data_IF_148945914962
#
_entry.id   IF_148945914962
#
_cell.length_a   1.000
_cell.length_b   1.000
_cell.length_c   1.000
_cell.angle_alpha   90.00
_cell.angle_beta   90.00
_cell.angle_gamma   90.00
#
_symmetry.space_group_name_H-M   'P 1'
#
loop_
_entity.id
_entity.type
_entity.pdbx_description
1 polymer ?
#
# COMPACT_ATOMS: atom_id res chain seq x y z
N UNK A 1 1.06 2.48 11.91
CA UNK A 1 2.56 1.82 12.89
C UNK A 1 3.37 2.79 14.05
N UNK A 2 3.17 3.69 13.73
CA UNK A 2 4.50 4.72 14.20
C UNK A 2 5.32 4.96 14.17
N UNK A 3 6.04 4.57 12.86
CA UNK A 3 6.72 5.36 12.00
C UNK A 3 6.64 6.51 11.82
N UNK A 4 7.77 7.42 11.74
CA UNK A 4 8.08 8.80 11.32
C UNK A 4 8.43 9.11 10.20
N UNK A 5 8.25 9.95 9.29
CA UNK A 5 7.96 10.95 7.81
C UNK A 5 9.41 9.94 7.17
N UNK A 6 10.49 9.60 7.87
CA UNK A 6 12.39 9.31 7.48
C UNK A 6 11.65 8.09 7.48
N UNK A 7 10.88 6.96 8.36
CA UNK A 7 10.72 5.76 7.95
C UNK A 7 9.78 5.03 7.00
N UNK A 8 9.23 6.32 6.68
CA UNK A 8 8.01 5.62 5.65
C UNK A 8 8.58 6.27 4.72
N UNK A 9 9.76 7.53 4.15
CA UNK A 9 10.18 7.36 3.28
C UNK A 9 11.50 6.70 2.44
N UNK A 10 11.95 5.57 3.68
CA UNK A 10 13.02 4.53 3.99
C UNK A 10 12.00 3.38 3.42
N UNK A 11 10.97 2.99 3.59
CA UNK A 11 10.08 1.97 3.28
C UNK A 11 10.16 2.42 1.99
N UNK A 12 9.36 2.75 1.33
CA UNK A 12 8.81 3.69 0.30
C UNK A 12 10.28 3.20 -1.07
N UNK A 13 11.31 3.91 -0.53
CA UNK A 13 12.38 3.79 -1.32
C UNK A 13 12.56 2.26 -1.91
N UNK A 14 13.05 2.09 -0.52
CA UNK A 14 13.17 0.48 -0.08
C UNK A 14 12.58 -0.99 -0.99
N UNK A 15 11.41 0.10 -0.85
CA UNK A 15 10.06 -1.15 -1.81
C UNK A 15 10.53 -0.65 -3.33
N UNK A 16 10.20 0.54 -3.56
CA UNK A 16 10.38 0.73 -5.14
C UNK A 16 12.07 0.10 -5.92
N UNK A 17 13.01 0.04 -4.75
CA UNK A 17 14.20 -0.26 -5.72
C UNK A 17 14.20 -1.79 -6.01
N UNK A 18 13.53 -1.82 -4.92
CA UNK A 18 13.72 -3.78 -4.72
C UNK A 18 12.39 -4.15 -5.79
N UNK A 19 11.76 -4.03 -6.48
CA UNK A 19 10.93 -4.09 -6.90
C UNK A 19 11.49 -3.68 -8.85
N UNK A 20 12.13 -2.92 -9.01
CA UNK A 20 12.92 -2.21 -10.01
C UNK A 20 13.96 -3.23 -10.27
N UNK A 21 14.68 -3.72 -9.03
CA UNK A 21 15.72 -5.05 -8.91
C UNK A 21 15.22 -5.97 -9.37
N UNK A 22 13.88 -6.72 -8.50
CA UNK A 22 13.12 -7.88 -8.79
C UNK A 22 12.85 -8.08 -10.06
N UNK A 23 12.41 -7.31 -10.75
CA UNK A 23 11.65 -7.41 -12.19
C UNK A 23 12.53 -6.82 -13.31
N UNK A 24 14.32 -6.83 -12.67
CA UNK A 24 15.20 -6.54 -13.65
C UNK A 24 15.81 -8.22 -13.31
N UNK A 25 15.46 -8.91 -12.41
CA UNK A 25 16.04 -10.20 -12.27
C UNK A 25 14.89 -11.19 -12.88
N UNK A 26 14.07 -11.00 -12.53
CA UNK A 26 12.30 -12.19 -13.52
C UNK A 26 13.02 -11.69 -15.07
N UNK A 27 13.31 -10.68 -15.66
CA UNK A 27 13.35 -10.38 -17.00
C UNK A 27 14.51 -11.26 -17.84
N UNK A 28 15.77 -10.76 -16.76
CA UNK A 28 16.89 -11.29 -17.13
C UNK A 28 16.93 -13.11 -16.74
N UNK A 29 17.08 -13.41 -15.64
CA UNK A 29 17.29 -14.64 -15.16
C UNK A 29 16.20 -15.95 -15.17
N UNK A 30 14.79 -14.62 -14.86
CA UNK A 30 13.51 -15.87 -14.90
C UNK A 30 12.74 -16.38 -15.86
N UNK A 31 11.49 -15.49 -16.12
CA UNK A 31 10.20 -16.17 -16.98
C UNK A 31 10.83 -15.90 -18.73
N UNK A 32 11.89 -14.27 -18.55
CA UNK A 32 12.18 -13.94 -19.94
C UNK A 32 10.68 -12.51 -20.21
N UNK A 33 9.80 -12.89 -19.45
CA UNK A 33 8.17 -12.21 -19.65
C UNK A 33 8.50 -10.58 -18.68
N UNK A 34 8.13 -9.83 -20.07
CA UNK A 34 7.81 -8.14 -19.39
C UNK A 34 6.55 -8.07 -18.21
N UNK A 35 6.93 -8.80 -17.27
CA UNK A 35 6.33 -8.88 -16.31
C UNK A 35 6.40 -7.49 -14.80
N UNK A 36 5.86 -6.45 -14.69
CA UNK A 36 6.56 -5.65 -13.33
C UNK A 36 6.36 -6.36 -12.24
N UNK A 37 7.24 -6.28 -11.22
CA UNK A 37 6.65 -7.16 -10.54
C UNK A 37 6.72 -6.50 -8.72
N UNK A 38 5.59 -6.11 -8.74
CA UNK A 38 5.29 -5.23 -6.82
C UNK A 38 4.89 -6.02 -6.03
N UNK A 39 4.76 -4.95 -4.85
CA UNK A 39 3.95 -5.66 -3.27
C UNK A 39 2.22 -6.35 -3.97
N UNK A 40 1.97 -7.11 -3.46
CA UNK A 40 0.98 -7.75 -3.78
C UNK A 40 -0.30 -7.58 -2.56
N UNK A 41 -0.79 -6.78 -2.68
CA UNK A 41 -2.24 -6.01 -2.24
C UNK A 41 -2.68 -6.93 -1.05
N UNK A 42 -2.45 -8.17 -1.50
CA UNK A 42 -2.73 -9.55 -0.45
C UNK A 42 -2.02 -9.26 0.82
N UNK A 43 -1.07 -8.90 0.79
CA UNK A 43 -0.34 -8.96 1.99
C UNK A 43 -0.56 -8.06 3.12
N UNK A 44 -1.54 -6.85 2.28
CA UNK A 44 -1.56 -5.73 3.36
C UNK A 44 -2.55 -5.80 4.28
N UNK A 45 -3.60 -6.70 4.02
CA UNK A 45 -4.33 -6.75 5.51
C UNK A 45 -4.16 -7.81 6.88
N UNK A 46 -3.41 -8.76 6.30
CA UNK A 46 -2.07 -9.62 7.53
C UNK A 46 -1.34 -9.00 8.21
N UNK A 47 -1.10 -7.41 7.31
CA UNK A 47 0.19 -6.44 7.64
C UNK A 47 -0.41 -5.39 8.62
N UNK A 48 -1.75 -5.31 8.37
CA UNK A 48 -2.42 -4.14 9.11
C UNK A 48 -2.60 -5.03 10.41
N UNK A 49 -3.13 -6.24 10.04
CA UNK A 49 -3.60 -7.06 11.51
C UNK A 49 -2.39 -7.33 12.16
N UNK A 50 -1.34 -7.22 12.12
CA UNK A 50 -0.11 -7.96 12.65
C UNK A 50 0.40 -6.23 13.64
N UNK A 51 0.34 -5.26 12.79
CA UNK A 51 0.49 -3.78 13.34
C UNK A 51 -0.54 -3.66 14.12
N UNK A 52 -1.68 -3.91 14.27
CA UNK A 52 -2.63 -3.25 15.24
C UNK A 52 -2.90 -4.45 16.41
N UNK A 53 -2.06 -5.54 16.11
CA UNK A 53 -2.40 -6.23 17.72
C UNK A 53 -1.43 -6.10 18.80
N UNK A 54 -2.49 -6.13 20.01
CA UNK A 54 -2.17 -5.56 21.51
C UNK A 54 -0.78 -5.56 21.99
N UNK A 55 0.10 -6.62 20.92
CA UNK A 55 1.31 -7.21 22.00
C UNK A 55 2.23 -5.41 21.48
N UNK A 56 2.16 -4.80 20.17
CA UNK A 56 3.02 -3.60 19.70
C UNK A 56 1.79 -2.67 20.11
N UNK A 57 0.83 -2.90 21.03
CA UNK A 57 -0.17 -1.29 21.43
C UNK A 57 0.66 -0.48 22.66
N UNK A 58 1.24 -1.56 23.12
CA UNK A 58 2.35 -1.52 24.49
C UNK A 58 3.38 -1.06 25.20
N UNK A 59 4.33 -1.07 23.42
CA UNK A 59 5.28 -0.61 22.92
C UNK A 59 5.91 0.80 22.72
N UNK A 60 5.98 1.86 23.87
CA UNK A 60 6.23 2.96 23.60
C UNK A 60 7.66 3.74 22.42
N UNK A 61 8.65 2.85 23.20
CA UNK A 61 9.60 3.20 22.62
C UNK A 61 10.32 2.14 20.82
N UNK A 62 10.20 2.79 19.56
CA UNK A 62 10.65 1.59 18.50
C UNK A 62 9.83 0.79 18.16
N UNK A 63 8.74 1.20 18.59
CA UNK A 63 7.30 0.23 18.13
C UNK A 63 7.35 0.21 16.61
N UNK A 64 7.64 0.65 15.66
CA UNK A 64 7.90 0.71 14.40
C UNK A 64 8.71 -0.24 13.47
N UNK A 65 10.32 -0.92 14.24
CA UNK A 65 11.22 -1.48 14.02
C UNK A 65 10.73 -2.52 14.53
N UNK A 66 9.69 -2.93 15.39
CA UNK A 66 9.41 -4.43 16.24
C UNK A 66 8.48 -4.68 14.96
N UNK A 67 7.72 -3.77 14.45
CA UNK A 67 6.82 -4.50 13.88
C UNK A 67 7.15 -4.73 12.57
N UNK A 68 8.23 -4.36 12.07
CA UNK A 68 9.07 -4.29 10.90
C UNK A 68 9.90 -5.76 10.94
N UNK A 69 10.43 -6.11 11.89
CA UNK A 69 10.97 -7.24 12.11
C UNK A 69 10.80 -8.80 12.29
N UNK A 70 9.13 -8.41 12.82
CA UNK A 70 8.00 -9.38 12.87
C UNK A 70 7.10 -9.52 11.52
N UNK A 71 6.93 -8.76 10.29
CA UNK A 71 6.54 -9.10 9.45
C UNK A 71 7.56 -9.07 8.62
N UNK A 72 8.81 -9.02 8.68
CA UNK A 72 9.93 -9.95 7.94
C UNK A 72 9.98 -11.24 8.13
N UNK A 73 9.98 -11.47 9.30
CA UNK A 73 10.26 -13.42 9.59
C UNK A 73 8.99 -13.92 9.25
N UNK A 74 7.94 -12.78 9.61
CA UNK A 74 6.24 -13.75 8.86
C UNK A 74 6.78 -13.99 7.07
N UNK A 75 6.62 -13.15 6.67
CA UNK A 75 7.04 -12.86 5.16
C UNK A 75 7.94 -13.93 4.74
N UNK A 76 9.05 -13.99 5.47
CA UNK A 76 10.01 -15.16 5.13
C UNK A 76 9.38 -16.70 5.12
N UNK A 77 8.86 -17.11 6.07
CA UNK A 77 8.36 -18.18 6.14
C UNK A 77 7.22 -18.50 5.39
N UNK A 78 6.62 -17.17 5.01
CA UNK A 78 5.30 -17.57 3.75
C UNK A 78 5.92 -17.53 2.13
N UNK A 79 7.52 -17.22 1.63
CA UNK A 79 7.57 -17.15 0.67
C UNK A 79 8.78 -18.36 0.61
N UNK A 80 9.28 -19.07 1.94
CA UNK A 80 9.71 -20.20 2.01
C UNK A 80 8.86 -21.70 1.78
N UNK A 81 7.58 -21.41 2.45
CA UNK A 81 6.71 -21.74 1.90
C UNK A 81 6.12 -22.41 0.72
N UNK A 82 5.82 -20.86 -0.05
CA UNK A 82 5.41 -20.86 -1.46
C UNK A 82 6.68 -21.40 -2.49
N UNK A 83 7.69 -21.21 -1.98
CA UNK A 83 8.85 -21.79 -2.68
C UNK A 83 9.08 -23.92 -2.96
N UNK A 84 8.98 -24.12 -1.86
CA UNK A 84 8.25 -25.71 -1.73
C UNK A 84 7.34 -25.90 -2.34
N UNK A 85 5.96 -25.37 -1.79
CA UNK A 85 4.58 -25.66 -2.94
C UNK A 85 5.07 -25.74 -4.61
N UNK A 86 5.83 -24.40 -5.10
CA UNK A 86 6.17 -24.55 -6.38
C UNK A 86 7.10 -25.21 -6.80
N UNK A 87 7.81 -25.72 -6.38
CA UNK A 87 8.52 -26.73 -6.74
C UNK A 87 7.91 -28.38 -6.36
N UNK A 88 7.35 -28.51 -5.65
CA UNK A 88 6.52 -29.70 -5.39
C UNK A 88 5.73 -29.90 -6.70
N UNK A 89 5.09 -28.86 -7.72
CA UNK A 89 4.36 -29.15 -8.52
C UNK A 89 2.74 -29.07 -7.75
N UNK A 90 2.50 -29.62 -6.63
CA UNK A 90 1.49 -29.08 -6.01
C UNK A 90 0.40 -27.95 -6.12
N UNK A 91 1.32 -27.11 -6.52
CA UNK A 91 0.34 -25.73 -7.17
C UNK A 91 -0.40 -26.44 -8.34
N UNK A 92 -0.04 -26.91 -9.21
CA UNK A 92 -0.80 -27.59 -10.49
C UNK A 92 -1.98 -28.41 -10.01
N UNK A 93 -2.63 -28.81 -8.80
CA UNK A 93 -3.43 -30.28 -8.32
C UNK A 93 -4.36 -28.77 -7.51
N UNK A 94 -3.72 -27.83 -6.80
CA UNK A 94 -4.46 -26.11 -6.17
C UNK A 94 -5.35 -25.56 -7.87
N UNK A 95 -4.45 -25.51 -8.69
CA UNK A 95 -5.26 -24.98 -10.01
C UNK A 95 -6.48 -25.85 -10.10
N UNK A 96 -6.45 -26.90 -10.52
CA UNK A 96 -7.43 -28.05 -10.96
C UNK A 96 -8.32 -27.64 -10.09
N UNK A 97 -8.11 -27.44 -7.94
CA UNK A 97 -9.20 -27.14 -7.15
C UNK A 97 -9.86 -25.99 -7.50
N UNK A 98 -9.36 -24.75 -7.82
CA UNK A 98 -9.92 -23.10 -6.97
C UNK A 98 -10.44 -22.83 -8.70
N UNK A 99 -11.85 -23.13 -8.74
CA UNK A 99 -12.67 -22.62 -9.55
C UNK A 99 -12.66 -21.22 -8.91
N UNK A 100 -13.28 -20.40 -10.44
CA UNK A 100 -13.55 -18.78 -10.20
C UNK A 100 -14.16 -18.92 -9.56
N UNK A 101 -15.64 -19.36 -9.82
CA UNK A 101 -16.36 -19.13 -8.82
C UNK A 101 -16.05 -18.84 -7.09
N UNK A 102 -14.87 -19.71 -6.73
CA UNK A 102 -14.63 -19.21 -5.65
C UNK A 102 -13.52 -18.09 -5.44
N UNK A 103 -12.83 -17.98 -6.44
CA UNK A 103 -11.76 -16.60 -6.72
C UNK A 103 -12.38 -15.31 -6.75
N UNK A 104 -13.78 -14.99 -6.76
CA UNK A 104 -14.68 -13.71 -7.44
C UNK A 104 -14.74 -13.18 -5.88
N UNK A 105 -15.48 -14.24 -5.02
CA UNK A 105 -15.69 -13.85 -3.52
C UNK A 105 -14.68 -13.71 -2.63
N UNK A 106 -13.62 -14.44 -3.20
CA UNK A 106 -12.50 -13.98 -2.36
C UNK A 106 -11.46 -12.55 -2.54
N UNK A 107 -11.50 -11.91 -3.81
CA UNK A 107 -10.83 -11.16 -3.96
C UNK A 107 -11.94 -9.79 -3.64
N UNK A 108 -13.34 -10.06 -3.77
CA UNK A 108 -14.05 -9.24 -3.36
C UNK A 108 -14.05 -9.04 -2.02
N UNK A 109 -13.89 -9.99 -1.08
CA UNK A 109 -14.03 -9.67 0.38
C UNK A 109 -12.44 -8.75 0.80
N UNK A 110 -10.90 -9.33 0.11
CA UNK A 110 -9.95 -9.01 0.45
C UNK A 110 -10.14 -7.26 0.26
N UNK A 111 -11.13 -7.10 -1.20
CA UNK A 111 -10.77 -5.41 -1.48
C UNK A 111 -12.16 -4.83 -0.40
N UNK A 112 -13.13 -5.51 -0.01
CA UNK A 112 -14.16 -4.66 1.15
C UNK A 112 -13.24 -4.53 2.13
N UNK A 113 -12.51 -5.88 3.13
CA UNK A 113 -11.65 -5.62 3.94
C UNK A 113 -10.61 -4.19 3.97
N UNK A 114 -9.98 -3.88 3.20
CA UNK A 114 -9.45 -2.58 2.52
C UNK A 114 -10.54 -1.26 2.56
N UNK A 115 -11.74 -1.56 2.36
CA UNK A 115 -12.90 -0.48 2.35
C UNK A 115 -12.90 0.30 4.05
N UNK A 116 -12.60 -0.73 5.31
CA UNK A 116 -12.52 -0.59 6.34
C UNK A 116 -11.37 0.22 6.74
N UNK A 117 -10.55 0.17 6.13
CA UNK A 117 -9.29 1.07 6.66
C UNK A 117 -8.97 2.24 5.43
N UNK A 118 -9.27 2.04 4.69
CA UNK A 118 -9.14 3.36 3.11
C UNK A 118 -10.25 4.20 3.38
N UNK A 119 -11.31 3.67 3.51
CA UNK A 119 -12.55 5.05 4.02
C UNK A 119 -12.18 5.83 4.85
N UNK A 120 -12.02 5.18 6.06
CA UNK A 120 -11.81 6.31 7.32
C UNK A 120 -10.86 7.45 6.73
N UNK A 121 -9.31 7.00 6.74
CA UNK A 121 -8.24 7.98 5.69
C UNK A 121 -8.62 9.10 4.56
N UNK A 122 -9.60 8.83 3.97
CA UNK A 122 -10.35 8.95 2.44
C UNK A 122 -11.35 10.14 3.14
N UNK A 123 -12.37 10.12 4.00
CA UNK A 123 -12.83 10.73 4.83
C UNK A 123 -12.75 11.67 5.64
N UNK A 124 -11.49 11.74 6.38
CA UNK A 124 -10.83 12.56 7.01
C UNK A 124 -10.70 13.95 6.20
N UNK A 125 -10.79 14.03 4.28
CA UNK A 125 -10.23 15.12 3.89
C UNK A 125 -11.49 14.58 2.62
N UNK A 126 -12.45 14.94 3.10
CA UNK A 126 -13.61 14.74 1.88
C UNK A 126 -13.38 15.71 0.71
N UNK A 127 -12.36 16.81 0.71
CA UNK A 127 -12.51 18.16 -0.26
C UNK A 127 -11.65 17.51 -1.57
N UNK A 128 -10.62 16.88 -0.83
CA UNK A 128 -9.83 16.06 -1.57
C UNK A 128 -9.71 14.53 -2.29
N UNK A 129 -10.49 13.99 -1.47
CA UNK A 129 -10.58 12.32 -1.38
C UNK A 129 -12.00 12.25 -2.62
N UNK A 130 -13.28 13.31 -2.54
CA UNK A 130 -14.39 13.07 -3.56
C UNK A 130 -14.05 13.59 -5.20
N UNK A 131 -13.43 14.63 -5.39
CA UNK A 131 -12.69 14.80 -6.66
C UNK A 131 -11.90 13.88 -6.95
N UNK A 132 -11.08 13.27 -6.01
CA UNK A 132 -10.22 12.04 -6.76
C UNK A 132 -11.52 11.19 -7.06
N UNK A 133 -11.87 10.68 -6.87
CA UNK A 133 -12.99 9.79 -6.71
C UNK A 133 -13.52 9.79 -7.90
N UNK A 134 -14.49 10.89 -8.13
CA UNK A 134 -15.09 11.54 -9.21
C UNK A 134 -13.83 11.46 -10.50
N UNK A 135 -13.24 11.80 -10.42
CA UNK A 135 -12.08 11.89 -11.57
C UNK A 135 -11.62 10.79 -11.63
N UNK A 136 -11.31 9.34 -10.96
CA UNK A 136 -10.83 8.57 -11.33
C UNK A 136 -12.64 7.75 -12.18
N UNK A 137 -13.45 7.73 -11.64
CA UNK A 137 -14.78 7.37 -12.05
C UNK A 137 -14.90 7.79 -13.39
N UNK A 138 -14.58 8.67 -13.46
CA UNK A 138 -14.61 9.82 -15.26
C UNK A 138 -13.50 9.65 -15.82
N UNK A 139 -12.14 9.28 -15.42
CA UNK A 139 -11.26 8.76 -16.26
C UNK A 139 -11.32 6.81 -16.39
N UNK A 140 -11.65 6.66 -15.70
CA UNK A 140 -12.17 4.89 -16.15
C UNK A 140 -13.84 4.60 -16.63
N UNK A 141 -14.32 5.02 -16.46
CA UNK A 141 -16.05 5.11 -17.42
C UNK A 141 -16.00 6.00 -18.79
N UNK A 142 -15.65 6.90 -18.92
CA UNK A 142 -15.78 8.05 -19.50
C UNK A 142 -14.31 7.99 -21.00
N UNK A 143 -13.33 8.43 -20.23
CA UNK A 143 -11.90 8.52 -21.22
C UNK A 143 -11.84 6.65 -21.48
N UNK A 144 -12.25 5.57 -21.08
CA UNK A 144 -11.88 4.45 -21.83
C UNK A 144 -12.23 4.67 -23.19
N UNK A 145 -13.11 5.42 -24.02
CA UNK A 145 -13.77 5.51 -24.91
C UNK A 145 -13.60 6.09 -25.81
N UNK A 146 -12.03 7.44 -25.31
CA UNK A 146 -11.78 8.23 -25.98
C UNK A 146 -10.26 7.72 -26.30
N UNK A 147 -10.14 7.60 -27.52
CA UNK A 147 -8.69 6.89 -28.19
C UNK A 147 -8.39 8.84 -28.36
N UNK A 148 -7.75 9.34 -27.65
CA UNK A 148 -6.85 10.16 -28.19
C UNK A 148 -5.16 9.93 -28.52
N UNK A 149 -4.97 10.46 -29.93
CA UNK A 149 -3.72 10.26 -30.47
C UNK A 149 -3.63 8.61 -30.96
N UNK A 150 -4.29 7.92 -31.09
CA UNK A 150 -4.49 6.42 -31.76
C UNK A 150 -3.86 5.61 -30.78
N UNK A 151 -3.67 5.82 -29.88
CA UNK A 151 -3.16 4.71 -28.74
C UNK A 151 -4.25 4.48 -27.67
N UNK A 152 -4.39 3.72 -27.51
CA UNK A 152 -5.58 3.36 -26.20
C UNK A 152 -4.76 3.55 -24.43
N UNK A 153 -3.82 5.19 -24.62
CA UNK A 153 -2.79 5.38 -23.35
C UNK A 153 -3.32 5.50 -22.52
N UNK A 154 -5.09 6.11 -21.98
CA UNK A 154 -5.82 6.38 -21.33
C UNK A 154 -6.03 5.28 -20.55
N UNK A 155 -6.10 3.90 -20.66
CA UNK A 155 -6.39 2.50 -20.08
C UNK A 155 -5.64 2.51 -19.04
N UNK A 156 -4.35 2.21 -19.22
CA UNK A 156 -3.41 2.22 -19.19
C UNK A 156 -2.70 3.32 -17.49
N UNK A 157 -3.17 4.50 -17.98
CA UNK A 157 -2.50 5.78 -17.29
C UNK A 157 -3.94 6.09 -16.42
N UNK A 158 -4.86 5.64 -16.44
CA UNK A 158 -5.93 6.83 -15.90
C UNK A 158 -5.89 6.46 -14.44
N UNK A 159 -5.47 5.66 -13.64
CA UNK A 159 -5.01 6.11 -12.23
C UNK A 159 -3.96 6.75 -11.66
N UNK A 160 -2.81 6.56 -12.51
CA UNK A 160 -1.18 7.46 -12.26
C UNK A 160 -1.56 9.17 -12.37
N UNK A 161 -2.63 9.56 -13.90
CA UNK A 161 -2.74 10.23 -14.48
C UNK A 161 -3.99 11.36 -13.28
N UNK A 162 -4.78 10.67 -12.50
CA UNK A 162 -5.82 11.21 -11.95
C UNK A 162 -5.11 11.41 -10.14
N UNK A 163 -4.14 10.75 -9.67
CA UNK A 163 -3.24 11.23 -9.36
C UNK A 163 -2.40 12.22 -8.89
N UNK A 164 -2.02 12.33 -9.89
CA UNK A 164 -1.23 13.52 -10.43
C UNK A 164 -1.78 14.78 -10.28
N UNK A 165 -3.16 14.76 -11.01
CA UNK A 165 -4.30 15.87 -10.81
C UNK A 165 -4.32 15.90 -9.41
N UNK A 166 -4.85 15.01 -8.86
CA UNK A 166 -5.62 15.62 -7.58
C UNK A 166 -4.18 16.37 -6.56
N UNK A 167 -2.87 15.55 -6.77
CA UNK A 167 -1.58 16.19 -6.36
C UNK A 167 -1.62 17.84 -6.49
N UNK A 168 -1.88 18.00 -8.04
CA UNK A 168 -1.69 19.34 -7.82
C UNK A 168 -2.57 20.36 -7.81
N UNK A 169 -3.72 19.38 -7.32
CA UNK A 169 -4.98 20.28 -6.83
C UNK A 169 -4.82 20.38 -5.19
N UNK A 170 -4.74 19.10 -4.81
CA UNK A 170 -4.66 19.43 -3.30
C UNK A 170 -3.22 20.39 -2.48
N UNK A 171 -1.88 20.94 -3.39
CA UNK A 171 -0.96 21.95 -3.76
C UNK A 171 -1.29 23.13 -3.53
N UNK A 172 -2.51 23.19 -4.51
CA UNK A 172 -2.99 24.47 -5.11
C UNK A 172 -4.00 25.00 -3.51
N UNK A 173 -4.52 23.75 -3.11
CA UNK A 173 -5.86 24.43 -1.89
C UNK A 173 -5.03 24.61 -0.62
N UNK A 174 -3.70 23.88 -0.67
CA UNK A 174 -2.53 23.79 0.46
C UNK A 174 -2.16 25.38 0.32
N UNK A 175 -1.78 25.84 -0.16
CA UNK A 175 -0.97 27.28 -0.74
C UNK A 175 -2.01 28.15 -0.67
N UNK A 176 -3.71 28.05 -1.44
CA UNK A 176 -4.40 29.28 -0.84
C UNK A 176 -4.69 29.33 0.86
N UNK A 177 -4.34 28.60 1.79
CA UNK A 177 -4.71 29.17 2.25
C UNK A 177 -6.11 28.03 3.42
N UNK A 178 -6.90 27.59 2.24
CA UNK A 178 -7.80 26.78 2.49
C UNK A 178 -8.12 25.88 4.09
N UNK A 179 -6.88 25.46 4.34
CA UNK A 179 -5.97 24.50 5.53
C UNK A 179 -5.50 25.87 6.86
N UNK A 180 -5.57 26.52 6.31
CA UNK A 180 -4.65 27.46 7.57
C UNK A 180 -5.69 28.60 8.26
N UNK A 181 -6.27 28.05 9.78
CA UNK A 181 -7.19 28.76 10.53
C UNK A 181 -6.39 29.44 11.33
N UNK A 182 -6.45 30.27 11.57
CA UNK A 182 -6.26 31.77 12.61
C UNK A 182 -5.88 31.39 13.89
N UNK A 183 -5.02 31.09 14.18
CA UNK A 183 -4.61 30.57 16.18
C UNK A 183 -4.53 29.55 16.19
N UNK A 184 -4.53 28.34 15.40
CA UNK A 184 -4.22 26.89 15.47
C UNK A 184 -2.92 26.73 14.67
N UNK A 185 -1.97 25.95 15.31
CA UNK A 185 -0.68 25.14 14.64
C UNK A 185 -1.14 23.70 14.88
N UNK A 186 -0.54 22.94 13.22
CA UNK A 186 -0.45 21.21 12.93
C UNK A 186 0.54 20.64 13.91
N UNK A 187 1.11 21.31 14.32
CA UNK A 187 2.25 20.20 15.37
C UNK A 187 1.82 20.04 16.50
N UNK A 188 0.98 20.92 17.31
CA UNK A 188 0.69 20.56 18.71
C UNK A 188 -0.45 19.40 18.76
N UNK A 189 0.10 18.31 19.36
CA UNK A 189 -1.36 17.50 19.53
C UNK A 189 -2.03 17.71 20.10
N UNK A 190 -3.72 17.12 19.48
CA UNK A 190 -5.00 17.51 19.91
C UNK A 190 -5.35 17.39 21.41
N UNK A 191 -4.69 16.32 22.59
CA UNK A 191 -4.83 16.79 23.59
C UNK A 191 -4.16 18.62 24.41
N UNK A 192 -3.47 18.67 23.79
CA UNK A 192 -2.85 20.19 24.51
C UNK A 192 -3.20 21.43 23.81
N UNK A 193 -3.82 21.35 22.62
CA UNK A 193 -4.91 22.28 21.95
C UNK A 193 -6.18 23.23 23.16
N UNK A 194 -5.74 24.12 23.14
CA UNK A 194 -6.56 24.72 24.50
C UNK A 194 -7.41 25.55 23.91
N UNK A 195 -7.52 25.60 22.48
CA UNK A 195 -8.83 26.42 21.93
C UNK A 195 -9.90 25.50 21.04
N UNK A 196 -11.12 25.06 21.85
CA UNK A 196 -11.98 23.93 21.03
C UNK A 196 -12.21 24.31 19.74
N UNK A 197 -12.27 25.21 18.95
CA UNK A 197 -12.62 25.69 17.64
C UNK A 197 -10.93 24.80 16.77
N UNK A 198 -9.72 25.19 17.27
CA UNK A 198 -9.11 24.69 16.64
C UNK A 198 -8.83 23.13 16.84
N UNK A 199 -9.59 22.14 17.79
CA UNK A 199 -9.39 20.93 17.94
C UNK A 199 -10.33 20.15 17.18
N UNK A 200 -11.23 20.36 16.85
CA UNK A 200 -11.90 20.16 15.81
C UNK A 200 -11.60 20.28 14.16
N UNK A 201 -10.63 20.77 13.42
CA UNK A 201 -9.92 21.26 12.37
C UNK A 201 -8.95 20.61 12.48
N UNK A 202 -8.38 19.63 13.93
CA UNK A 202 -6.90 19.31 13.89
C UNK A 202 -6.92 17.90 13.03
N UNK A 203 -7.88 17.40 12.84
CA UNK A 203 -7.62 16.18 12.21
C UNK A 203 -7.21 16.19 10.32
N UNK A 204 -8.37 17.78 9.84
CA UNK A 204 -8.22 18.31 8.64
C UNK A 204 -6.90 18.91 8.29
N UNK A 205 -6.09 19.56 9.33
CA UNK A 205 -4.92 20.33 9.10
C UNK A 205 -3.55 19.43 9.11
N UNK A 206 -3.79 18.19 9.52
CA UNK A 206 -2.85 17.21 10.09
C UNK A 206 -2.92 16.08 8.54
N UNK A 207 -4.26 15.60 8.07
CA UNK A 207 -4.43 14.68 7.63
C UNK A 207 -4.59 15.56 5.50
N UNK A 208 -5.29 16.71 5.69
CA UNK A 208 -5.04 16.88 4.23
C UNK A 208 -4.23 18.03 3.60
N UNK A 209 -3.65 18.80 4.37
CA UNK A 209 -2.34 19.84 4.11
C UNK A 209 -1.12 19.16 4.09
N UNK A 210 -0.43 19.59 2.35
CA UNK A 210 0.18 18.75 1.43
C UNK A 210 2.17 18.86 2.23
N UNK A 211 1.99 20.49 3.10
CA UNK A 211 3.24 20.26 3.69
C UNK A 211 3.41 20.15 5.31
N UNK A 212 2.75 18.99 5.75
CA UNK A 212 2.62 18.29 6.89
C UNK A 212 3.66 17.29 7.54
N UNK A 213 3.49 16.01 5.97
CA UNK A 213 4.85 15.40 5.67
C UNK A 213 6.23 15.79 5.35
N UNK A 214 7.17 15.64 6.12
CA UNK A 214 8.36 16.46 5.30
C UNK A 214 9.45 14.53 4.78
N UNK A 215 8.59 13.66 4.28
CA UNK A 215 8.82 12.60 3.98
C UNK A 215 9.47 12.53 2.44
N UNK A 216 9.14 13.51 1.84
CA UNK A 216 9.55 14.19 0.20
C UNK A 216 10.75 14.87 0.14
N UNK A 217 10.89 15.37 1.61
CA UNK A 217 12.46 16.17 1.32
C UNK A 217 13.40 15.04 1.87
N UNK A 218 13.13 14.43 2.92
CA UNK A 218 13.78 13.61 3.99
C UNK A 218 14.28 12.06 2.98
N UNK A 219 13.37 11.83 1.95
CA UNK A 219 13.45 10.75 0.65
C UNK A 219 15.59 11.18 0.65
N UNK A 220 16.16 10.05 0.80
CA UNK A 220 17.61 9.87 -0.17
C UNK A 220 16.90 9.46 -1.36
N UNK A 221 17.53 10.16 -2.66
CA UNK A 221 16.97 9.70 -4.08
C UNK A 221 17.86 8.37 -4.50
N UNK A 222 19.20 7.83 -3.54
CA UNK A 222 18.96 6.44 -3.61
C UNK A 222 19.73 5.92 -2.42
N UNK A 223 18.99 4.80 -2.39
CA UNK A 223 19.26 3.86 -1.14
C UNK A 223 19.27 2.64 -1.28
N UNK A 224 20.36 2.19 -1.54
CA UNK A 224 21.19 0.57 -1.02
C UNK A 224 19.73 0.15 -0.13
N UNK A 225 19.13 -0.64 -0.33
CA UNK A 225 18.70 -1.83 1.04
C UNK A 225 19.66 -2.81 1.27
N UNK A 226 20.14 -2.83 2.39
CA UNK A 226 20.64 -4.02 2.75
C UNK A 226 19.56 -4.86 3.91
N UNK A 227 19.97 -6.43 3.54
CA UNK A 227 19.10 -7.37 4.28
C UNK A 227 19.28 -7.18 6.04
N UNK A 228 17.94 -7.25 6.36
CA UNK A 228 17.91 -6.92 7.73
C UNK A 228 17.47 -5.64 8.01
N UNK A 229 17.66 -4.88 7.24
CA UNK A 229 17.63 -3.17 7.25
C UNK A 229 17.28 -2.75 8.99
N UNK A 230 15.96 -3.24 9.25
CA UNK A 230 14.87 -3.29 10.71
C UNK A 230 15.82 -4.19 11.75
N UNK A 231 16.58 -5.00 11.39
CA UNK A 231 17.31 -5.83 12.55
C UNK A 231 16.84 -7.41 12.34
N UNK A 232 17.07 -8.37 12.78
CA UNK A 232 17.11 -9.75 12.73
C UNK A 232 15.74 -9.74 13.05
N UNK A 233 14.79 -10.92 11.77
CA UNK A 233 13.78 -10.94 12.31
C UNK A 233 13.15 -12.11 13.17
N UNK A 234 11.92 -11.70 13.40
CA UNK A 234 11.15 -12.43 14.63
C UNK A 234 10.55 -13.12 14.60
N UNK A 235 10.03 -14.51 14.74
CA UNK A 235 9.41 -15.58 14.56
C UNK A 235 8.26 -15.69 15.89
N UNK A 236 7.21 -16.02 15.11
CA UNK A 236 6.24 -16.31 15.93
C UNK A 236 5.04 -17.36 15.21
N UNK A 237 4.82 -18.26 16.07
CA UNK A 237 3.47 -19.44 15.29
C UNK A 237 2.76 -18.60 14.35
N UNK A 238 1.69 -18.14 15.45
CA UNK A 238 0.28 -17.47 15.03
C UNK A 238 0.92 -16.37 13.72
N UNK A 239 1.74 -15.56 13.45
CA UNK A 239 2.07 -14.63 12.22
C UNK A 239 2.55 -15.03 11.43
N UNK A 240 3.47 -16.52 11.33
CA UNK A 240 3.71 -17.58 10.25
C UNK A 240 2.20 -18.29 9.64
N UNK A 241 1.79 -18.86 10.77
CA UNK A 241 0.38 -19.59 9.95
C UNK A 241 -0.30 -18.47 9.16
N UNK A 242 -0.89 -17.21 10.27
CA UNK A 242 -1.30 -16.05 8.61
C UNK A 242 -0.63 -16.07 7.83
N UNK A 243 0.65 -15.45 7.40
CA UNK A 243 1.14 -15.86 6.46
C UNK A 243 1.70 -16.64 5.02
N UNK A 244 1.44 -18.16 5.99
CA UNK A 244 1.34 -19.25 4.87
C UNK A 244 -0.25 -19.35 4.21
N UNK A 245 -1.28 -19.22 4.98
CA UNK A 245 -2.56 -19.14 4.59
C UNK A 245 -2.47 -17.81 3.45
N UNK A 246 -2.16 -16.85 4.06
CA UNK A 246 -2.06 -15.67 3.05
C UNK A 246 -0.97 -15.90 1.46
N UNK A 247 -0.13 -16.71 1.96
CA UNK A 247 0.57 -17.00 0.54
C UNK A 247 -0.18 -18.33 -0.52
N UNK A 248 -0.96 -18.88 -0.16
CA UNK A 248 -1.41 -19.51 -0.72
C UNK A 248 -2.89 -18.47 -1.62
N UNK A 249 -3.40 -17.58 -0.93
CA UNK A 249 -4.04 -16.37 -1.32
C UNK A 249 -3.56 -16.14 -2.63
N UNK A 250 -2.16 -15.38 -2.09
CA UNK A 250 -1.47 -14.78 -2.97
C UNK A 250 -1.30 -15.37 -4.38
N UNK A 251 -0.84 -16.32 -4.07
CA UNK A 251 -0.68 -17.45 -5.11
C UNK A 251 -1.75 -17.61 -6.21
N UNK A 252 -3.10 -17.65 -5.52
CA UNK A 252 -4.28 -17.63 -6.24
C UNK A 252 -4.44 -16.58 -7.69
N UNK A 253 -4.06 -14.93 -6.40
CA UNK A 253 -5.16 -14.03 -7.22
C UNK A 253 -3.48 -13.58 -8.60
N UNK A 254 -2.55 -13.97 -7.99
CA UNK A 254 -1.20 -14.15 -9.43
C UNK A 254 -1.68 -15.09 -10.39
N UNK A 255 -2.42 -15.86 -10.28
CA UNK A 255 -2.78 -16.95 -11.52
C UNK A 255 -4.34 -16.35 -12.32
N UNK A 256 -4.82 -15.71 -11.92
CA UNK A 256 -5.83 -15.00 -12.00
C UNK A 256 -5.28 -14.00 -12.79
N UNK A 257 -4.50 -13.14 -12.58
CA UNK A 257 -4.00 -12.42 -13.42
C UNK A 257 -3.40 -12.94 -14.90
N UNK A 258 -2.61 -13.91 -14.61
CA UNK A 258 -2.23 -14.75 -15.77
C UNK A 258 -3.20 -15.20 -17.16
N UNK A 259 -4.34 -16.18 -16.24
CA UNK A 259 -5.56 -16.19 -17.50
C UNK A 259 -5.99 -15.08 -18.15
N UNK A 260 -6.04 -14.12 -17.43
CA UNK A 260 -6.77 -13.33 -18.01
C UNK A 260 -6.16 -12.52 -18.75
N UNK A 261 -4.68 -12.33 -18.83
CA UNK A 261 -3.70 -11.95 -20.23
C UNK A 261 -3.79 -13.15 -21.10
N UNK A 262 -4.08 -14.32 -21.13
CA UNK A 262 -4.12 -14.97 -21.95
C UNK A 262 -5.78 -15.29 -23.13
N UNK A 263 -6.56 -14.58 -22.47
CA UNK A 263 -7.81 -14.56 -23.12
C UNK A 263 -7.54 -12.98 -23.97
#
# INVERSE_FOLDING_TARGET
MGGSDVDTATVISTMLLVSGLTTILHTFLGSRLPLIQGSSFVYLAPALVIANSEKFRNLNDDKFKHIMRELQGAILVGSVFQIILGYSGLMSLLLRLINPVVVAPTIAAVGLAFFSYGFPHAGSCVEISMPLIVLLLLCTLYMRKISLFGNHIFLIYAVPLSVGIIWVYAFFLTAGGAYNFKGCSSSIPSSNILLDSCRRHAEIMRRCRTDVSNAWRSAAWVRVPYPLQWGPPTFHFKTAIVMVIVSVVASVDSFHHIMLLRC
#
